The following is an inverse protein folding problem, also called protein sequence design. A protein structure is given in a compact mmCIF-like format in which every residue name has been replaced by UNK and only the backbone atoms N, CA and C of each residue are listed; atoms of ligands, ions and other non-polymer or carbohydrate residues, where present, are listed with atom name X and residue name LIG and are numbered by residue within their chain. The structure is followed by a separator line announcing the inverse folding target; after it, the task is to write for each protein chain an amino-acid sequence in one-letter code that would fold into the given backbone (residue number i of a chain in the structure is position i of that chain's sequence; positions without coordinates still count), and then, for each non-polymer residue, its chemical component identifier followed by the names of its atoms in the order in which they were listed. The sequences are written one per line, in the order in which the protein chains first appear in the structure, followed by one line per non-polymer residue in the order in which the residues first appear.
data_IF_168025952221
#
_entry.id   IF_168025952221
#
_cell.length_a   1.000
_cell.length_b   1.000
_cell.length_c   1.000
_cell.angle_alpha   90.00
_cell.angle_beta   90.00
_cell.angle_gamma   90.00
#
_symmetry.space_group_name_H-M   'P 1'
#
loop_
_entity.id
_entity.type
_entity.pdbx_description
1 polymer ?
#
# COMPACT_ATOMS: atom_id res chain seq x y z
N UNK A 1 -32.55 21.50 1.54
CA UNK A 1 -32.09 22.44 2.19
C UNK A 1 -30.80 21.51 3.31
N UNK A 2 -30.16 21.92 2.49
CA UNK A 2 -28.48 21.70 2.91
C UNK A 2 -27.40 22.40 3.89
N UNK A 3 -28.00 22.02 4.78
CA UNK A 3 -27.09 23.26 6.36
C UNK A 3 -25.39 22.90 5.64
N UNK A 4 -24.97 23.65 5.53
CA UNK A 4 -23.48 23.27 5.40
C UNK A 4 -22.63 23.06 6.69
N UNK A 5 -22.12 21.57 6.60
CA UNK A 5 -21.36 21.39 7.95
C UNK A 5 -19.68 22.73 7.74
N UNK A 6 -20.02 23.31 9.29
CA UNK A 6 -19.13 23.99 9.30
C UNK A 6 -18.68 23.16 9.97
N UNK A 7 -16.91 23.09 9.05
CA UNK A 7 -15.46 22.77 9.51
C UNK A 7 -15.34 23.41 10.75
N UNK A 8 -14.93 22.89 11.64
CA UNK A 8 -14.71 23.61 13.29
C UNK A 8 -13.10 23.60 12.58
N UNK A 9 -12.63 24.40 12.68
CA UNK A 9 -10.88 24.95 12.56
C UNK A 9 -10.31 23.85 13.70
N UNK A 10 -9.57 22.95 13.70
CA UNK A 10 -8.48 22.73 14.42
C UNK A 10 -8.33 23.57 15.24
N UNK A 11 -9.21 23.48 16.68
CA UNK A 11 -8.95 24.34 18.08
C UNK A 11 -7.19 23.49 18.35
N UNK A 12 -6.64 24.55 18.97
CA UNK A 12 -5.09 23.65 19.40
C UNK A 12 -5.44 22.93 20.72
N UNK A 13 -6.28 22.96 21.24
CA UNK A 13 -6.52 22.21 22.33
C UNK A 13 -7.09 20.68 21.90
N UNK A 14 -7.56 20.44 20.72
CA UNK A 14 -7.84 19.02 19.77
C UNK A 14 -6.60 18.01 19.52
N UNK A 15 -5.28 19.14 19.35
CA UNK A 15 -3.98 18.65 19.24
C UNK A 15 -3.34 18.39 20.65
N UNK A 16 -3.73 18.48 21.76
CA UNK A 16 -3.03 18.24 23.15
C UNK A 16 -3.22 16.52 23.32
N UNK A 17 -4.28 15.69 23.04
CA UNK A 17 -4.46 15.16 23.79
C UNK A 17 -3.43 13.54 22.88
N UNK A 18 -3.16 13.86 21.55
CA UNK A 18 -2.27 12.91 20.53
C UNK A 18 -1.36 12.90 20.61
N UNK A 19 -0.60 14.59 21.38
CA UNK A 19 0.52 14.86 21.17
C UNK A 19 1.26 14.17 23.00
N UNK A 20 0.26 14.20 23.98
CA UNK A 20 0.28 13.89 25.15
C UNK A 20 0.69 12.44 25.37
N UNK A 21 -0.57 11.38 24.35
CA UNK A 21 -0.53 9.93 24.39
C UNK A 21 1.05 9.70 23.33
N UNK A 22 1.39 10.57 22.66
CA UNK A 22 2.70 10.26 22.14
C UNK A 22 3.84 10.66 23.14
N UNK A 23 3.83 11.28 24.04
CA UNK A 23 5.01 11.67 24.83
C UNK A 23 4.72 10.43 25.91
N UNK A 24 3.99 10.23 26.57
CA UNK A 24 3.85 9.04 27.13
C UNK A 24 4.44 7.58 27.15
N UNK A 25 3.96 7.11 25.32
CA UNK A 25 4.23 6.15 25.20
C UNK A 25 5.76 6.22 24.80
N UNK A 26 7.01 7.29 24.24
CA UNK A 26 7.82 7.64 24.19
C UNK A 26 8.94 7.73 25.47
N UNK A 27 7.85 8.41 26.47
CA UNK A 27 8.47 8.13 27.89
C UNK A 27 8.26 7.16 28.78
N UNK A 28 7.54 6.25 28.37
CA UNK A 28 7.48 4.78 28.69
C UNK A 28 8.28 3.56 27.93
N UNK A 29 8.75 4.13 26.18
CA UNK A 29 9.42 3.14 26.07
C UNK A 29 11.20 3.53 26.81
N UNK A 30 11.43 4.53 26.68
CA UNK A 30 12.80 5.12 27.55
C UNK A 30 12.54 4.64 28.66
N UNK A 31 11.75 4.68 29.84
CA UNK A 31 11.85 4.42 31.01
C UNK A 31 12.49 2.58 31.52
N UNK A 32 11.50 1.71 30.13
CA UNK A 32 11.70 0.19 30.31
C UNK A 32 12.94 0.71 29.37
N UNK A 33 13.80 0.83 28.93
CA UNK A 33 14.96 0.72 27.61
C UNK A 33 15.98 0.79 28.98
N UNK A 34 15.52 2.04 29.82
CA UNK A 34 17.12 2.77 30.83
C UNK A 34 16.99 1.63 32.28
N UNK A 35 15.71 0.98 32.65
CA UNK A 35 15.62 -0.20 33.69
C UNK A 35 16.43 -1.00 33.46
N UNK A 36 16.76 -1.34 32.51
CA UNK A 36 17.91 -3.14 32.87
C UNK A 36 16.70 -4.04 32.50
N UNK A 37 15.36 -4.08 32.58
CA UNK A 37 14.58 -4.96 32.52
C UNK A 37 14.73 -6.01 31.04
N UNK A 38 15.15 -5.15 30.50
CA UNK A 38 15.12 -5.71 28.89
C UNK A 38 16.88 -5.20 28.61
N UNK A 39 17.44 -6.05 28.22
CA UNK A 39 19.31 -6.25 27.22
C UNK A 39 18.60 -4.72 26.62
N UNK A 40 19.65 -3.92 26.44
CA UNK A 40 19.59 -2.87 25.50
C UNK A 40 19.90 -3.53 23.81
N UNK A 41 19.80 -4.24 23.68
CA UNK A 41 20.56 -5.05 22.08
C UNK A 41 19.08 -5.58 21.87
N UNK A 42 18.10 -5.67 22.98
CA UNK A 42 16.42 -5.99 22.03
C UNK A 42 15.93 -5.15 22.30
N UNK A 43 15.96 -4.24 23.18
CA UNK A 43 15.39 -2.90 23.30
C UNK A 43 16.05 -1.31 23.41
N UNK A 44 16.55 -0.99 22.55
CA UNK A 44 17.73 0.10 22.93
C UNK A 44 16.87 1.45 22.76
N UNK A 45 16.92 2.32 23.49
CA UNK A 45 16.53 3.44 24.18
C UNK A 45 16.09 4.67 22.78
N UNK A 46 15.09 5.40 22.50
CA UNK A 46 14.48 6.08 21.48
C UNK A 46 15.81 6.97 21.00
N UNK A 47 16.71 7.29 21.98
CA UNK A 47 17.52 8.32 21.61
C UNK A 47 18.93 7.29 21.17
N UNK A 48 19.29 6.35 21.23
CA UNK A 48 20.05 5.26 20.64
C UNK A 48 19.69 4.85 19.53
N UNK A 49 17.78 4.71 19.25
CA UNK A 49 17.60 4.30 17.62
C UNK A 49 17.92 5.88 16.74
N UNK A 50 17.59 7.10 17.02
CA UNK A 50 17.50 8.47 16.12
C UNK A 50 19.19 8.45 16.08
N UNK A 51 20.30 8.42 16.84
CA UNK A 51 21.84 8.37 17.23
C UNK A 51 21.96 7.45 15.96
N UNK A 52 21.55 6.36 15.93
CA UNK A 52 21.91 5.35 14.96
C UNK A 52 20.98 5.16 13.72
N UNK A 53 20.11 5.85 13.30
CA UNK A 53 18.74 6.52 12.58
C UNK A 53 20.25 7.95 11.38
N UNK A 54 20.59 8.66 12.29
CA UNK A 54 21.47 10.00 11.64
C UNK A 54 23.13 9.32 11.47
N UNK A 55 23.52 8.28 11.75
CA UNK A 55 24.35 7.63 11.69
C UNK A 55 24.60 7.19 10.37
N UNK A 56 23.98 5.78 10.06
CA UNK A 56 23.54 5.24 9.16
C UNK A 56 23.03 5.51 8.14
N UNK A 57 22.17 7.03 7.90
CA UNK A 57 21.54 7.87 7.50
C UNK A 57 22.02 7.54 5.77
N UNK A 58 23.38 7.40 5.32
CA UNK A 58 23.26 7.41 3.59
C UNK A 58 23.05 5.99 3.32
N UNK A 59 23.48 5.10 4.03
CA UNK A 59 23.34 3.44 4.11
C UNK A 59 21.86 3.33 3.90
N UNK A 60 20.94 3.76 4.91
CA UNK A 60 19.52 3.79 4.80
C UNK A 60 18.81 3.93 3.32
N UNK A 61 18.90 4.96 2.82
CA UNK A 61 18.68 6.59 1.75
C UNK A 61 19.60 5.34 0.55
N UNK A 62 20.82 4.77 0.49
CA UNK A 62 20.69 3.75 -0.47
C UNK A 62 19.85 2.81 -0.50
N UNK A 63 19.87 2.07 0.40
CA UNK A 63 18.91 0.99 0.46
C UNK A 63 17.34 1.38 0.31
N UNK A 64 16.61 2.10 0.92
CA UNK A 64 16.07 3.41 0.42
C UNK A 64 15.29 3.00 -0.81
N UNK A 65 15.89 3.60 -1.81
CA UNK A 65 16.06 3.77 -3.03
C UNK A 65 15.44 2.91 -3.96
N UNK A 66 16.00 1.39 -3.55
CA UNK A 66 15.67 0.28 -4.37
C UNK A 66 14.06 -0.09 -3.55
N UNK A 67 14.08 -0.23 -2.43
CA UNK A 67 12.57 -0.37 -2.19
C UNK A 67 11.70 0.66 -2.58
N UNK A 68 11.55 1.98 -2.74
CA UNK A 68 10.72 2.79 -3.44
C UNK A 68 10.83 2.11 -5.00
N UNK A 69 11.91 2.17 -5.85
CA UNK A 69 11.92 1.78 -6.78
C UNK A 69 10.82 0.78 -7.59
N UNK A 70 11.32 -0.42 -6.29
CA UNK A 70 10.67 -1.55 -6.46
C UNK A 70 8.98 -1.42 -6.25
N UNK A 71 8.64 -0.66 -5.27
CA UNK A 71 7.54 -0.76 -4.73
C UNK A 71 6.72 0.75 -6.07
N UNK A 72 7.38 1.44 -6.44
CA UNK A 72 6.54 2.59 -7.54
C UNK A 72 6.32 1.48 -8.89
N UNK A 73 7.42 0.93 -9.41
CA UNK A 73 7.34 -0.01 -10.66
C UNK A 73 5.95 -1.34 -10.22
N UNK A 74 5.83 -1.68 -9.46
CA UNK A 74 5.21 -2.37 -8.85
C UNK A 74 3.90 -1.82 -8.86
N UNK A 75 3.44 -1.02 -8.20
CA UNK A 75 2.07 -0.11 -8.14
C UNK A 75 1.42 0.47 -9.48
N UNK A 76 2.64 1.27 -10.00
CA UNK A 76 2.51 1.45 -11.85
C UNK A 76 2.09 0.60 -13.00
N UNK A 77 2.47 -0.43 -12.69
CA UNK A 77 1.87 -2.11 -12.91
C UNK A 77 0.52 -2.38 -12.94
N UNK A 78 0.83 -2.16 -11.41
CA UNK A 78 -0.25 -2.57 -10.77
C UNK A 78 -1.87 -2.19 -11.31
N UNK A 79 -1.50 -0.90 -11.18
CA UNK A 79 -2.40 0.35 -11.52
C UNK A 79 -3.16 0.23 -13.20
N UNK A 80 -2.03 -0.25 -14.09
CA UNK A 80 -2.24 -0.33 -15.16
C UNK A 80 -3.20 -1.70 -15.48
N UNK A 81 -2.44 -2.82 -14.96
CA UNK A 81 -3.67 -4.10 -14.98
C UNK A 81 -4.60 -3.68 -14.15
N UNK A 82 -5.03 -3.33 -13.22
CA UNK A 82 -6.12 -2.94 -12.23
C UNK A 82 -7.22 -2.05 -13.20
N UNK A 83 -6.92 -1.12 -14.70
CA UNK A 83 -7.75 -0.37 -15.36
C UNK A 83 -7.95 -1.23 -16.13
N UNK A 84 -7.31 -2.21 -16.99
CA UNK A 84 -7.78 -2.78 -17.79
C UNK A 84 -8.32 -4.14 -17.43
N UNK A 85 -8.14 -4.93 -16.37
CA UNK A 85 -8.85 -5.94 -15.55
C UNK A 85 -10.31 -5.19 -15.06
N UNK A 86 -10.46 -4.40 -14.57
CA UNK A 86 -11.80 -3.51 -14.03
C UNK A 86 -12.56 -3.17 -15.21
N UNK A 87 -12.12 -2.52 -16.20
CA UNK A 87 -12.91 -1.99 -17.19
C UNK A 87 -13.43 -3.32 -18.15
N UNK A 88 -12.63 -4.28 -18.66
CA UNK A 88 -13.17 -5.64 -18.76
C UNK A 88 -14.37 -6.52 -18.26
N UNK A 89 -14.25 -6.30 -16.40
CA UNK A 89 -15.02 -6.93 -15.66
C UNK A 89 -16.31 -6.24 -16.31
N UNK A 90 -15.99 -4.99 -15.66
CA UNK A 90 -17.37 -4.02 -15.78
C UNK A 90 -18.14 -4.32 -17.42
N UNK A 91 -17.15 -4.09 -18.53
CA UNK A 91 -17.81 -4.68 -19.67
C UNK A 91 -18.33 -5.78 -20.45
N UNK A 92 -17.78 -7.02 -19.48
CA UNK A 92 -18.26 -8.88 -19.81
C UNK A 92 -18.58 -9.28 -18.64
N UNK A 93 -19.83 -9.44 -18.55
CA UNK A 93 -20.24 -10.29 -17.77
C UNK A 93 -19.22 -12.03 -17.46
N UNK A 94 -19.43 -12.21 -18.44
CA UNK A 94 -18.70 -13.37 -18.19
C UNK A 94 -16.81 -13.43 -17.35
N UNK A 95 -16.18 -12.17 -17.63
CA UNK A 95 -15.36 -11.94 -17.25
C UNK A 95 -15.56 -11.44 -15.48
N UNK A 96 -16.38 -10.71 -15.10
CA UNK A 96 -16.61 -10.44 -14.22
C UNK A 96 -17.08 -11.82 -13.05
N UNK A 97 -17.40 -12.62 -13.69
CA UNK A 97 -18.26 -13.87 -13.42
C UNK A 97 -16.58 -14.71 -12.67
N UNK A 98 -15.53 -14.82 -13.36
CA UNK A 98 -14.86 -15.74 -13.82
C UNK A 98 -13.59 -14.96 -12.92
N UNK A 99 -13.56 -14.14 -13.52
CA UNK A 99 -11.96 -13.37 -12.40
C UNK A 99 -12.26 -12.78 -11.15
N UNK A 100 -13.58 -12.14 -10.31
CA UNK A 100 -14.45 -11.69 -9.51
C UNK A 100 -13.65 -12.76 -8.10
N UNK A 101 -14.32 -14.31 -8.33
CA UNK A 101 -14.06 -15.18 -7.31
C UNK A 101 -12.17 -15.39 -7.16
N UNK A 102 -11.33 -15.68 -8.41
CA UNK A 102 -10.13 -16.19 -8.42
C UNK A 102 -9.29 -14.74 -8.02
N UNK A 103 -9.68 -13.46 -7.79
CA UNK A 103 -8.88 -12.40 -7.18
C UNK A 103 -9.47 -12.38 -5.84
N UNK A 104 -10.45 -13.05 -5.10
CA UNK A 104 -10.92 -13.14 -4.08
C UNK A 104 -9.96 -13.98 -3.03
N UNK A 105 -10.03 -15.42 -4.05
CA UNK A 105 -8.68 -16.25 -3.34
C UNK A 105 -7.75 -15.65 -3.47
N UNK A 106 -7.17 -15.15 -4.50
CA UNK A 106 -5.45 -14.66 -4.19
C UNK A 106 -5.51 -14.18 -3.17
N UNK A 107 -6.07 -13.08 -2.37
CA UNK A 107 -6.05 -12.86 -1.29
C UNK A 107 -5.74 -13.57 -0.07
N UNK A 108 -5.98 -14.42 0.03
CA UNK A 108 -6.30 -15.45 0.89
C UNK A 108 -5.10 -16.01 1.26
N UNK A 109 -4.20 -15.87 0.33
CA UNK A 109 -2.93 -16.57 0.46
C UNK A 109 -1.90 -15.15 0.84
N UNK A 110 -1.44 -15.60 1.90
CA UNK A 110 0.02 -14.72 2.57
C UNK A 110 0.88 -14.65 1.42
N UNK A 111 1.04 -13.05 1.16
CA UNK A 111 2.23 -12.80 0.43
C UNK A 111 3.99 -13.18 0.29
N UNK A 112 3.91 -13.41 1.58
CA UNK A 112 5.40 -13.73 1.97
C UNK A 112 5.38 -15.43 1.57
N UNK A 113 4.38 -16.09 1.48
CA UNK A 113 4.06 -17.49 1.20
C UNK A 113 4.28 -17.84 -0.40
N UNK A 114 4.29 -16.46 -0.91
CA UNK A 114 4.51 -16.41 -2.91
C UNK A 114 5.57 -15.99 -2.81
N UNK A 115 6.15 -15.60 -2.71
CA UNK A 115 7.71 -14.11 -2.39
C UNK A 115 8.81 -15.84 -2.54
N UNK A 116 8.58 -16.42 -2.02
CA UNK A 116 9.93 -17.83 -2.33
C UNK A 116 10.00 -18.62 -4.34
N UNK A 117 8.43 -18.40 -3.98
CA UNK A 117 7.79 -19.29 -5.70
C UNK A 117 8.33 -18.13 -6.68
N UNK A 118 8.05 -16.56 -5.92
CA UNK A 118 8.54 -15.96 -7.39
C UNK A 118 10.24 -15.99 -7.39
N UNK A 119 10.70 -15.88 -6.68
CA UNK A 119 12.35 -16.22 -6.55
C UNK A 119 12.45 -16.88 -6.86
N UNK A 120 11.98 -18.38 -6.98
CA UNK A 120 12.52 -19.55 -7.63
C UNK A 120 11.88 -19.42 -9.11
N UNK A 121 11.21 -18.73 -9.63
CA UNK A 121 10.98 -19.14 -10.83
C UNK A 121 11.34 -18.03 -11.79
N UNK A 122 11.74 -16.89 -11.24
CA UNK A 122 12.09 -15.47 -11.57
C UNK A 122 14.01 -14.89 -11.55
N UNK A 123 14.75 -16.04 -10.42
CA UNK A 123 15.61 -15.67 -9.80
C UNK A 123 15.75 -14.71 -8.84
N UNK A 124 17.20 -14.02 -8.34
CA UNK A 124 17.28 -12.76 -7.83
C UNK A 124 17.50 -11.73 -8.28
N UNK A 125 16.36 -10.64 -7.75
CA UNK A 125 16.38 -9.59 -8.57
C UNK A 125 15.37 -9.04 -8.36
N UNK A 126 15.07 -7.49 -9.27
CA UNK A 126 14.10 -6.67 -8.99
C UNK A 126 12.72 -7.14 -9.31
N UNK A 127 13.36 -8.47 -10.60
CA UNK A 127 12.01 -8.87 -11.54
C UNK A 127 10.46 -9.75 -10.08
N UNK A 128 10.85 -10.55 -9.39
CA UNK A 128 10.26 -11.11 -8.24
C UNK A 128 9.13 -10.10 -7.21
N UNK A 129 10.33 -8.94 -7.16
CA UNK A 129 9.70 -8.39 -5.65
C UNK A 129 9.00 -7.00 -6.55
N UNK A 130 8.91 -6.59 -7.82
CA UNK A 130 7.94 -5.84 -8.69
C UNK A 130 7.13 -6.80 -8.74
N UNK A 131 6.78 -8.22 -9.24
CA UNK A 131 5.79 -8.79 -9.50
C UNK A 131 4.69 -8.88 -7.88
N UNK A 132 5.47 -9.14 -6.84
CA UNK A 132 5.18 -9.29 -5.64
C UNK A 132 4.33 -8.22 -5.41
N UNK A 133 4.60 -6.69 -5.33
CA UNK A 133 4.63 -5.41 -5.27
C UNK A 133 3.33 -5.34 -6.78
N UNK A 134 3.00 -6.35 -7.47
CA UNK A 134 2.11 -5.66 -8.84
C UNK A 134 0.84 -6.85 -7.99
N UNK A 135 0.86 -8.05 -7.22
CA UNK A 135 -0.16 -9.24 -7.08
C UNK A 135 -0.90 -8.19 -5.85
N UNK A 136 0.15 -7.60 -5.19
CA UNK A 136 -0.40 -7.48 -3.84
C UNK A 136 -1.45 -5.91 -3.79
N UNK A 137 -0.89 -5.23 -5.20
CA UNK A 137 -1.27 -3.53 -5.06
C UNK A 137 -2.41 -3.68 -6.02
N UNK A 138 -3.04 -4.59 -7.21
CA UNK A 138 -4.01 -5.29 -7.87
C UNK A 138 -5.22 -5.23 -7.53
N UNK A 139 -5.14 -5.85 -6.59
CA UNK A 139 -6.70 -6.23 -6.04
C UNK A 139 -7.44 -5.69 -5.97
N UNK A 140 -6.64 -4.39 -4.32
CA UNK A 140 -7.48 -3.24 -4.18
C UNK A 140 -7.73 -1.90 -5.06
N UNK A 141 -7.10 -1.94 -5.97
CA UNK A 141 -7.42 -1.15 -7.62
C UNK A 141 -8.18 -1.64 -7.77
N UNK A 142 -8.48 -2.38 -8.59
CA UNK A 142 -9.17 -3.59 -9.36
C UNK A 142 -11.05 -3.40 -8.79
N UNK A 143 -10.90 -3.51 -7.64
CA UNK A 143 -12.45 -3.82 -6.88
C UNK A 143 -12.80 -2.42 -6.58
N UNK A 144 -11.85 -1.50 -6.34
CA UNK A 144 -12.37 -0.01 -6.03
C UNK A 144 -12.61 0.98 -7.42
N UNK A 145 -12.57 0.27 -8.42
CA UNK A 145 -12.64 0.54 -9.45
C UNK A 145 -14.09 -0.17 -10.18
N UNK A 146 -14.13 -1.67 -9.85
CA UNK A 146 -15.24 -1.81 -9.97
C UNK A 146 -16.31 -1.38 -9.12
N UNK A 147 -16.51 -1.57 -8.14
CA UNK A 147 -17.21 -0.48 -6.95
C UNK A 147 -17.53 0.54 -7.78
N UNK A 148 -16.54 1.22 -7.79
CA UNK A 148 -16.97 2.80 -8.55
C UNK A 148 -17.56 2.91 -9.89
N UNK A 149 -17.33 2.10 -10.53
CA UNK A 149 -18.48 1.48 -12.13
C UNK A 149 -19.76 1.19 -11.47
N UNK A 150 -19.82 0.48 -10.14
CA UNK A 150 -21.66 -0.32 -9.92
C UNK A 150 -22.12 1.29 -9.46
N UNK A 151 -20.87 1.77 -8.39
CA UNK A 151 -22.16 3.17 -7.73
C UNK A 151 -22.53 4.27 -8.64
N UNK A 152 -22.26 4.29 -10.04
CA UNK A 152 -22.83 5.37 -11.09
C UNK A 152 -24.13 5.21 -10.98
N UNK A 153 -24.63 6.66 -10.75
CA UNK A 153 -26.34 6.72 -10.77
C UNK A 153 -26.81 6.09 -12.09
N UNK A 154 -27.97 5.33 -11.97
CA UNK A 154 -28.51 4.19 -13.08
C UNK A 154 -29.25 5.26 -13.73
N UNK A 155 -29.73 6.25 -13.15
CA UNK A 155 -30.71 7.49 -14.08
C UNK A 155 -29.86 8.25 -14.79
N UNK A 156 -28.85 8.59 -14.30
CA UNK A 156 -27.54 9.32 -15.50
C UNK A 156 -27.38 8.13 -16.77
N UNK A 157 -27.00 7.20 -16.45
CA UNK A 157 -27.03 6.27 -17.76
C UNK A 157 -27.73 5.87 -18.20
N UNK A 158 -29.28 5.97 -17.87
CA UNK A 158 -30.29 6.08 -18.09
C UNK A 158 -30.39 7.02 -19.68
N UNK A 159 -30.61 8.65 -18.98
CA UNK A 159 -30.68 9.63 -19.58
C UNK A 159 -29.63 9.80 -20.92
N UNK A 160 -28.02 9.61 -20.80
CA UNK A 160 -27.13 9.20 -21.64
C UNK A 160 -27.54 8.84 -23.12
N UNK A 161 -27.86 7.38 -22.42
CA UNK A 161 -28.41 6.60 -23.36
C UNK A 161 -29.93 7.21 -24.35
N UNK A 162 -30.79 7.86 -23.64
CA UNK A 162 -32.20 8.48 -24.14
C UNK A 162 -31.40 9.33 -25.27
N UNK A 163 -30.38 10.37 -24.74
CA UNK A 163 -29.75 10.87 -25.59
C UNK A 163 -28.64 10.68 -27.01
N UNK A 164 -28.64 9.33 -27.21
CA UNK A 164 -28.14 8.18 -28.20
C UNK A 164 -26.77 8.22 -27.71
N UNK A 165 -26.23 8.29 -26.42
CA UNK A 165 -24.88 8.31 -26.48
C UNK A 165 -24.49 6.85 -26.36
N UNK A 166 -23.15 7.01 -26.98
CA UNK A 166 -22.92 5.64 -27.48
C UNK A 166 -22.21 4.98 -25.91
N UNK A 167 -21.68 3.34 -25.94
CA UNK A 167 -21.12 2.52 -24.37
C UNK A 167 -20.13 3.86 -24.24
N UNK A 168 -18.71 4.08 -24.85
CA UNK A 168 -17.48 4.87 -25.04
C UNK A 168 -17.97 6.28 -24.31
N UNK A 169 -19.35 7.40 -24.73
CA UNK A 169 -19.29 8.12 -24.27
C UNK A 169 -19.98 8.01 -22.86
N UNK A 170 -20.70 7.37 -22.33
CA UNK A 170 -21.15 7.22 -20.87
C UNK A 170 -20.17 6.11 -19.93
N UNK A 171 -18.75 5.69 -20.86
CA UNK A 171 -17.74 5.65 -19.76
C UNK A 171 -17.05 6.51 -19.27
N UNK A 172 -16.74 7.51 -20.63
CA UNK A 172 -15.92 8.51 -20.63
C UNK A 172 -16.42 9.25 -19.43
N UNK A 173 -17.60 10.16 -19.54
CA UNK A 173 -18.41 10.90 -19.30
C UNK A 173 -18.89 10.90 -18.05
N UNK A 174 -19.58 9.35 -17.43
CA UNK A 174 -19.91 9.57 -16.44
C UNK A 174 -19.42 8.16 -15.24
N UNK A 175 -19.21 6.91 -16.04
CA UNK A 175 -18.66 5.94 -15.35
C UNK A 175 -17.50 6.19 -14.83
N UNK A 176 -16.79 6.46 -15.68
CA UNK A 176 -15.05 6.68 -15.29
C UNK A 176 -14.57 7.75 -14.36
N UNK A 177 -15.53 8.65 -14.63
CA UNK A 177 -15.30 9.93 -13.37
C UNK A 177 -15.80 9.53 -12.30
N UNK A 178 -17.28 9.03 -12.44
CA UNK A 178 -17.68 8.62 -11.16
C UNK A 178 -16.87 7.68 -9.98
N UNK A 179 -16.14 6.98 -10.65
CA UNK A 179 -15.41 5.79 -10.45
C UNK A 179 -14.33 6.57 -9.51
N UNK A 180 -13.87 7.22 -9.94
CA UNK A 180 -12.32 8.38 -9.27
C UNK A 180 -12.58 8.01 -7.97
N UNK A 181 -13.40 8.36 -6.99
CA UNK A 181 -13.52 8.59 -5.75
C UNK A 181 -12.97 6.85 -4.71
N UNK A 182 -13.81 5.69 -5.29
CA UNK A 182 -13.59 4.73 -4.85
C UNK A 182 -11.76 4.48 -5.61
N UNK A 183 -11.42 4.65 -6.72
CA UNK A 183 -10.00 4.21 -7.58
C UNK A 183 -9.25 4.66 -6.47
N UNK A 184 -9.33 6.50 -5.73
CA UNK A 184 -8.43 6.87 -5.32
C UNK A 184 -8.20 6.32 -3.73
N UNK A 185 -9.49 5.51 -3.22
CA UNK A 185 -9.66 5.18 -2.17
C UNK A 185 -8.60 3.85 -2.12
N UNK A 186 -9.03 3.08 -2.81
CA UNK A 186 -7.90 1.73 -3.80
C UNK A 186 -6.57 1.83 -3.63
N UNK A 187 -5.80 3.38 -4.49
CA UNK A 187 -4.81 3.23 -4.62
C UNK A 187 -4.06 3.57 -3.48
N UNK A 188 -4.86 4.28 -2.53
CA UNK A 188 -4.12 4.96 -1.25
C UNK A 188 -3.96 3.32 0.14
N UNK A 189 -5.02 2.67 -0.02
CA UNK A 189 -4.62 0.96 0.40
C UNK A 189 -3.15 0.07 -0.39
N UNK A 190 -3.76 0.42 -1.68
CA UNK A 190 -2.13 -0.27 -2.62
C UNK A 190 -0.61 0.27 -2.52
N UNK A 191 -1.11 2.25 -2.32
CA UNK A 191 0.07 2.48 -2.64
C UNK A 191 1.42 2.01 -0.54
N UNK A 192 0.44 2.28 0.66
CA UNK A 192 1.03 1.64 1.56
C UNK A 192 1.07 0.04 1.81
N UNK A 193 0.32 -0.96 0.53
CA UNK A 193 1.08 -2.48 0.71
C UNK A 193 1.75 -2.19 -0.45
N UNK A 194 2.11 -1.32 -1.79
CA UNK A 194 3.13 -1.23 -2.40
C UNK A 194 4.55 -1.62 -1.56
N UNK A 195 4.80 -0.62 -0.53
CA UNK A 195 5.80 -0.09 0.22
C UNK A 195 6.12 -1.94 1.08
N UNK A 196 5.10 -2.26 1.81
CA UNK A 196 5.14 -3.40 2.56
C UNK A 196 5.76 -5.10 1.75
N UNK A 197 4.71 -5.00 0.69
CA UNK A 197 5.40 -6.18 -0.38
C UNK A 197 6.78 -5.95 -0.73
N UNK A 198 7.20 -4.78 -1.07
CA UNK A 198 8.42 -4.47 -1.36
C UNK A 198 9.40 -5.21 -0.45
N UNK A 199 9.43 -4.83 0.94
CA UNK A 199 10.21 -4.84 2.12
C UNK A 199 10.40 -6.29 2.04
N UNK A 200 8.81 -6.64 2.19
CA UNK A 200 9.08 -8.83 2.60
C UNK A 200 9.26 -9.08 1.54
N UNK A 201 9.35 -8.74 0.51
CA UNK A 201 10.01 -9.46 -0.85
C UNK A 201 11.44 -9.65 -0.87
N UNK A 202 11.94 -8.52 -0.36
CA UNK A 202 13.63 -8.12 -0.04
C UNK A 202 14.21 -8.95 1.20
N UNK A 203 13.19 -9.72 1.96
CA UNK A 203 13.62 -10.31 3.32
C UNK A 203 14.16 -11.46 2.27
N UNK A 204 13.59 -12.12 1.65
CA UNK A 204 13.63 -13.64 0.89
C UNK A 204 14.82 -13.66 0.09
N UNK A 205 15.06 -12.57 -0.76
CA UNK A 205 16.57 -12.35 -1.06
C UNK A 205 16.75 -11.01 -1.99
N UNK A 206 17.37 -10.73 -2.06
CA UNK A 206 18.23 -9.59 -3.09
C UNK A 206 19.61 -8.79 -1.71
N UNK A 207 20.58 -8.04 -2.64
CA UNK A 207 21.52 -7.55 -2.62
C UNK A 207 21.27 -5.97 -2.28
N UNK A 208 19.95 -5.53 -2.55
CA UNK A 208 19.87 -4.19 -1.98
C UNK A 208 18.35 -4.24 -1.32
N UNK A 209 17.75 -3.20 -0.90
CA UNK A 209 16.82 -2.61 -0.26
C UNK A 209 16.46 -2.64 1.19
N UNK A 210 15.63 -1.88 1.78
CA UNK A 210 15.44 -1.69 3.31
C UNK A 210 15.48 -3.46 3.88
N UNK A 211 14.51 -4.10 3.48
CA UNK A 211 14.00 -5.56 3.98
C UNK A 211 15.32 -6.09 3.77
N UNK A 212 16.38 -6.36 3.12
CA UNK A 212 17.60 -6.45 2.70
C UNK A 212 18.36 -6.25 3.88
N UNK A 213 18.67 -4.56 4.20
CA UNK A 213 19.16 -3.77 5.31
C UNK A 213 18.33 -4.25 6.70
N UNK A 214 17.39 -4.47 7.02
CA UNK A 214 16.71 -5.08 8.46
C UNK A 214 17.07 -5.84 8.75
N UNK A 215 17.20 -7.05 7.66
CA UNK A 215 17.70 -8.66 7.85
C UNK A 215 19.11 -8.60 8.51
N UNK A 216 20.15 -7.53 7.51
CA UNK A 216 21.47 -7.48 7.99
C UNK A 216 21.40 -7.28 9.49
N UNK A 217 20.66 -6.00 10.09
CA UNK A 217 20.91 -5.50 10.95
C UNK A 217 20.21 -6.68 12.04
N UNK A 218 19.37 -7.36 11.96
CA UNK A 218 18.75 -8.14 12.98
C UNK A 218 19.77 -9.06 13.05
N UNK A 219 20.29 -9.81 12.46
CA UNK A 219 21.34 -11.03 12.21
C UNK A 219 23.01 -10.44 13.12
N UNK A 220 22.82 -9.06 12.96
CA UNK A 220 24.12 -8.59 13.82
C UNK A 220 23.75 -8.23 15.13
N UNK A 221 22.44 -8.10 15.58
CA UNK A 221 21.74 -7.71 16.75
C UNK A 221 21.81 -6.66 17.23
N UNK A 222 21.91 -5.57 15.92
CA UNK A 222 21.91 -4.12 15.88
C UNK A 222 21.03 -3.32 16.03
N UNK A 223 20.09 -3.72 16.87
CA UNK A 223 18.37 -3.20 16.86
C UNK A 223 18.34 -2.22 17.15
N UNK A 224 19.53 -1.12 17.42
CA UNK A 224 19.33 0.68 17.38
C UNK A 224 19.08 0.92 15.81
N UNK A 225 19.44 0.13 14.86
CA UNK A 225 19.75 0.38 13.57
C UNK A 225 18.29 0.03 12.67
#
# INVERSE_FOLDING_TARGET
MYLPLKRKLPNITSKIPPIAAMAVILLGWEVVSISGIVPSYMLPSPVAVLTALFGDLPTILFHAKFTLLESFYGLLIGIALAFVFATMMDRFRVMDQAFYPIMIITQTIPTIAIAPILVLWMGFGMAPKITLVVITTFFPITIGLLDGYKSVDPDAIRLMKAMGASRAQIFRHVKFPGALPQFFSGLKISASCAVVGAVVSEWLGGFNGLGVYMTRVKKAYSFDK
#
